data_IF_904054636627
#
_entry.id   IF_904054636627
#
_cell.length_a   1.000
_cell.length_b   1.000
_cell.length_c   1.000
_cell.angle_alpha   90.00
_cell.angle_beta   90.00
_cell.angle_gamma   90.00
#
_symmetry.space_group_name_H-M   'P 1'
#
loop_
_entity.id
_entity.type
_entity.pdbx_description
1 polymer ?
#
# COMPACT_ATOMS: atom_id res chain seq x y z
N UNK A 1 8.11 27.93 -14.86
CA UNK A 1 8.46 27.83 -13.14
C UNK A 1 7.31 27.73 -12.50
N UNK A 2 7.09 28.40 -11.78
CA UNK A 2 5.91 28.71 -10.92
C UNK A 2 4.35 27.84 -11.27
N UNK A 3 4.10 28.44 -12.89
CA UNK A 3 2.84 27.60 -13.68
C UNK A 3 2.79 25.72 -13.43
N UNK A 4 4.16 25.26 -13.85
CA UNK A 4 4.14 24.26 -13.85
C UNK A 4 4.35 23.34 -12.43
N UNK A 5 4.77 23.87 -11.18
CA UNK A 5 4.64 23.50 -9.53
C UNK A 5 3.43 23.54 -9.76
N UNK A 6 2.31 24.29 -9.70
CA UNK A 6 0.33 24.16 -9.64
C UNK A 6 0.61 23.18 -10.64
N UNK A 7 1.01 23.09 -11.69
CA UNK A 7 0.44 22.29 -12.24
C UNK A 7 0.07 20.62 -12.23
N UNK A 8 1.74 20.33 -11.93
CA UNK A 8 1.79 19.01 -10.57
C UNK A 8 1.23 19.12 -9.47
N UNK A 9 0.76 20.04 -8.90
CA UNK A 9 -0.12 19.91 -7.75
C UNK A 9 -1.02 19.40 -7.91
N UNK A 10 -1.38 20.16 -8.86
CA UNK A 10 -3.10 19.74 -9.43
C UNK A 10 -3.27 18.35 -9.65
N UNK A 11 -2.49 17.69 -10.50
CA UNK A 11 -2.13 16.07 -11.25
C UNK A 11 -1.93 15.40 -10.30
N UNK A 12 -1.23 15.71 -9.32
CA UNK A 12 -0.78 15.03 -7.88
C UNK A 12 -2.26 14.34 -6.96
N UNK A 13 -3.17 15.72 -7.09
CA UNK A 13 -4.17 16.39 -6.12
C UNK A 13 -5.45 15.45 -6.96
N UNK A 14 -5.34 15.12 -8.22
CA UNK A 14 -6.41 14.69 -9.00
C UNK A 14 -5.99 13.25 -8.84
N UNK A 15 -4.83 12.62 -9.17
CA UNK A 15 -4.76 11.52 -9.41
C UNK A 15 -4.86 10.79 -7.18
N UNK A 16 -4.91 11.70 -6.32
CA UNK A 16 -5.14 11.23 -5.27
C UNK A 16 -6.58 11.18 -4.72
N UNK A 17 -7.87 12.30 -5.41
CA UNK A 17 -9.00 11.85 -5.54
C UNK A 17 -9.59 10.61 -6.20
N UNK A 18 -9.18 10.65 -7.22
CA UNK A 18 -9.58 9.18 -7.99
C UNK A 18 -8.96 7.96 -6.97
N UNK A 19 -7.83 8.16 -6.72
CA UNK A 19 -7.36 6.71 -5.66
C UNK A 19 -8.40 6.92 -4.69
N UNK A 20 -8.48 7.97 -4.38
CA UNK A 20 -9.49 7.58 -2.49
C UNK A 20 -10.87 7.51 -3.33
N UNK A 21 -11.76 8.05 -4.15
CA UNK A 21 -13.19 7.68 -5.10
C UNK A 21 -13.35 6.67 -5.04
N UNK A 22 -12.13 6.36 -6.02
CA UNK A 22 -12.55 4.48 -6.73
C UNK A 22 -12.54 3.39 -5.85
N UNK A 23 -11.56 3.98 -4.57
CA UNK A 23 -11.87 2.36 -3.09
C UNK A 23 -12.52 2.95 -2.42
N UNK A 24 -13.28 3.72 -2.52
CA UNK A 24 -14.61 3.86 -1.39
C UNK A 24 -15.36 2.94 -0.80
N UNK A 25 -15.82 2.20 -1.69
CA UNK A 25 -17.02 1.00 -1.59
C UNK A 25 -16.09 -0.13 -2.19
N UNK A 26 -15.15 -0.50 -2.25
CA UNK A 26 -14.94 -1.55 -2.65
C UNK A 26 -14.40 -2.26 -1.63
N UNK A 27 -14.95 -3.57 -1.61
CA UNK A 27 -14.31 -4.65 -0.93
C UNK A 27 -12.80 -4.98 -0.83
N UNK A 28 -12.15 -5.58 0.02
CA UNK A 28 -10.90 -6.04 0.50
C UNK A 28 -10.92 -7.03 -0.66
N UNK A 29 -9.67 -6.93 -1.85
CA UNK A 29 -9.25 -7.82 -2.58
C UNK A 29 -8.63 -9.51 -1.64
N UNK A 30 -7.70 -10.48 -2.69
CA UNK A 30 -7.00 -11.04 -1.81
C UNK A 30 -6.29 -11.22 -0.97
N UNK A 31 -4.87 -10.28 -1.09
CA UNK A 31 -3.56 -9.59 -0.92
C UNK A 31 -3.78 -8.74 0.34
N UNK A 32 -4.78 -7.88 0.72
CA UNK A 32 -5.52 -6.75 1.55
C UNK A 32 -5.73 -8.05 2.81
N UNK A 33 -6.39 -8.46 2.73
CA UNK A 33 -7.03 -9.77 3.44
C UNK A 33 -5.90 -10.18 4.54
N UNK A 34 -4.67 -10.18 3.87
CA UNK A 34 -3.65 -10.92 4.42
C UNK A 34 -2.95 -9.65 4.76
N UNK A 35 -2.69 -8.59 4.07
CA UNK A 35 -1.31 -7.63 4.33
C UNK A 35 -1.74 -6.81 5.43
N UNK A 36 -3.12 -6.78 5.12
CA UNK A 36 -3.20 -5.33 6.48
C UNK A 36 -3.79 -6.25 7.96
N UNK A 37 -4.19 -6.85 8.08
CA UNK A 37 -4.57 -7.85 8.92
C UNK A 37 -2.90 -8.37 9.58
N UNK A 38 -1.74 -9.14 9.09
CA UNK A 38 -0.83 -9.07 9.05
C UNK A 38 -0.10 -7.59 10.20
N UNK A 39 0.12 -6.48 8.90
CA UNK A 39 0.85 -5.25 9.75
C UNK A 39 -0.12 -5.19 11.09
N UNK A 40 -1.47 -4.98 11.39
CA UNK A 40 -1.98 -4.92 12.34
C UNK A 40 -1.53 -5.98 13.57
N UNK A 41 -1.29 -7.20 13.67
CA UNK A 41 -0.48 -8.02 14.44
C UNK A 41 1.05 -7.48 14.97
N UNK A 42 1.77 -7.13 14.09
CA UNK A 42 2.86 -6.68 14.02
C UNK A 42 3.10 -5.81 14.97
N UNK A 43 2.34 -4.20 14.76
CA UNK A 43 2.40 -3.60 15.25
C UNK A 43 2.02 -3.42 16.96
N UNK A 44 0.64 -4.09 17.11
CA UNK A 44 -0.36 -4.34 18.13
C UNK A 44 0.74 -5.48 19.12
N UNK A 45 0.84 -6.48 18.14
CA UNK A 45 1.74 -8.13 19.51
C UNK A 45 2.69 -8.22 19.04
N UNK A 46 3.63 -7.87 18.15
CA UNK A 46 5.21 -7.43 17.86
C UNK A 46 5.03 -8.88 17.72
N UNK A 47 4.21 -9.80 16.75
CA UNK A 47 4.19 -10.70 16.44
C UNK A 47 4.33 -11.26 15.18
N UNK A 48 5.40 -11.82 14.63
CA UNK A 48 5.57 -11.37 12.46
C UNK A 48 5.24 -13.03 11.92
N UNK A 49 4.67 -14.24 12.79
CA UNK A 49 3.83 -15.27 12.05
C UNK A 49 3.05 -15.29 11.03
N UNK A 50 2.52 -14.03 11.04
CA UNK A 50 1.41 -13.93 9.58
C UNK A 50 1.96 -13.34 8.19
N UNK A 51 2.17 -14.34 7.37
CA UNK A 51 2.69 -13.42 6.00
C UNK A 51 3.91 -12.78 6.76
N UNK A 52 4.90 -13.95 6.51
CA UNK A 52 6.50 -13.42 6.75
C UNK A 52 7.20 -13.42 5.35
N UNK A 53 6.42 -13.26 4.06
CA UNK A 53 7.21 -13.41 3.17
C UNK A 53 7.84 -12.39 2.54
N UNK A 54 7.12 -11.29 3.07
CA UNK A 54 7.18 -9.87 2.72
C UNK A 54 8.13 -9.04 3.83
N UNK A 55 8.86 -7.99 3.56
CA UNK A 55 9.34 -7.32 4.72
C UNK A 55 8.05 -6.50 5.18
N UNK A 56 8.19 -6.42 6.33
CA UNK A 56 7.29 -5.58 7.00
C UNK A 56 7.35 -4.16 6.86
N UNK A 57 7.37 -3.40 6.21
CA UNK A 57 7.57 -2.25 6.67
C UNK A 57 5.86 -1.37 5.96
N UNK A 58 5.42 -1.50 4.73
CA UNK A 58 4.22 -1.65 3.88
C UNK A 58 3.42 -1.89 4.66
N UNK A 59 3.06 -3.21 5.19
CA UNK A 59 1.80 -3.74 6.15
C UNK A 59 1.85 -2.96 7.35
N UNK A 60 2.90 -2.59 7.96
CA UNK A 60 2.75 -1.93 9.22
C UNK A 60 2.39 -0.25 8.94
N UNK A 61 2.79 0.17 8.10
CA UNK A 61 1.86 1.06 7.48
C UNK A 61 0.98 1.67 7.04
N UNK A 62 0.12 0.64 6.65
CA UNK A 62 -0.98 0.53 5.84
C UNK A 62 -1.40 0.12 7.05
N UNK A 63 -0.96 -0.85 8.26
CA UNK A 63 -1.86 -1.05 9.56
C UNK A 63 -1.99 0.70 10.60
N UNK A 64 -0.94 1.27 10.49
CA UNK A 64 -0.93 2.56 11.24
C UNK A 64 -1.79 3.26 12.34
N UNK A 65 -2.80 3.79 10.72
CA UNK A 65 -4.16 4.11 11.29
C UNK A 65 -5.28 3.49 11.70
N UNK A 66 -4.99 2.18 11.71
CA UNK A 66 -5.72 1.10 12.39
C UNK A 66 -5.59 1.09 14.01
N UNK A 67 -4.52 1.45 14.25
CA UNK A 67 -3.76 2.16 15.71
C UNK A 67 -5.03 2.91 16.84
N UNK A 68 -5.82 3.68 15.73
CA UNK A 68 -6.62 4.51 16.34
C UNK A 68 -8.43 3.89 16.72
N UNK A 69 -8.08 2.58 15.36
CA UNK A 69 -9.53 2.23 15.77
C UNK A 69 -9.52 1.30 16.88
N UNK A 70 -10.82 1.00 17.50
CA UNK A 70 -11.36 -0.04 18.43
C UNK A 70 -11.60 -1.66 18.14
N UNK A 71 -10.57 -2.03 17.28
CA UNK A 71 -10.48 -3.19 16.73
C UNK A 71 -10.18 -4.54 17.65
N UNK A 72 -11.42 -5.47 17.73
CA UNK A 72 -11.37 -6.92 18.19
C UNK A 72 -10.86 -7.83 17.83
N UNK A 73 -9.72 -7.75 18.21
CA UNK A 73 -8.32 -9.14 18.34
C UNK A 73 -8.94 -10.57 17.96
N UNK A 74 -8.91 -11.16 16.66
CA UNK A 74 -9.41 -12.93 17.22
C UNK A 74 -8.60 -13.93 17.53
N UNK A 75 -8.24 -13.81 18.91
CA UNK A 75 -7.44 -14.69 19.54
C UNK A 75 -8.09 -16.52 19.03
N UNK A 76 -9.24 -16.45 18.82
CA UNK A 76 -9.62 -17.87 18.72
C UNK A 76 -9.10 -18.00 17.36
N UNK A 77 -8.71 -17.37 16.53
CA UNK A 77 -8.97 -17.60 14.90
C UNK A 77 -7.97 -18.93 14.96
N UNK A 78 -8.72 -19.97 13.78
CA UNK A 78 -7.50 -20.96 13.23
C UNK A 78 -6.48 -20.15 12.83
N UNK A 79 -6.39 -19.33 11.82
CA UNK A 79 -5.05 -18.53 11.19
C UNK A 79 -4.45 -17.99 12.45
N UNK A 80 -4.44 -17.36 13.43
CA UNK A 80 -3.66 -17.20 14.86
C UNK A 80 -2.92 -18.23 15.56
N UNK A 81 -3.72 -19.43 16.12
CA UNK A 81 -2.77 -20.53 17.14
C UNK A 81 -2.72 -21.23 16.23
N UNK A 82 -2.77 -21.57 14.51
CA UNK A 82 -1.68 -22.33 13.67
C UNK A 82 -0.23 -21.73 13.73
N UNK A 83 0.38 -21.89 13.96
CA UNK A 83 1.97 -22.12 13.81
C UNK A 83 2.26 -22.34 12.01
N UNK A 84 2.62 -21.11 11.42
CA UNK A 84 3.35 -21.58 9.85
C UNK A 84 4.17 -22.45 9.70
N UNK A 85 4.58 -23.21 11.41
CA UNK A 85 5.60 -24.55 11.04
C UNK A 85 4.33 -25.94 11.42
N UNK A 86 3.39 -26.13 11.28
CA UNK A 86 2.46 -26.84 11.39
C UNK A 86 2.63 -27.62 9.76
N UNK A 87 3.18 -29.01 9.42
CA UNK A 87 3.04 -29.61 8.41
C UNK A 87 2.64 -28.74 7.21
N UNK A 88 4.28 -28.09 6.67
CA UNK A 88 3.49 -27.56 5.47
C UNK A 88 2.34 -27.67 4.38
N UNK A 89 2.92 -29.74 4.38
CA UNK A 89 1.90 -30.70 3.01
C UNK A 89 0.93 -30.83 3.78
N UNK A 90 0.17 -30.25 4.84
CA UNK A 90 -1.04 -30.02 5.77
C UNK A 90 -1.95 -28.96 5.48
N UNK A 91 -1.34 -27.54 5.70
CA UNK A 91 -1.67 -26.52 5.93
C UNK A 91 -0.52 -25.47 5.67
N UNK A 92 -0.82 -25.07 4.25
CA UNK A 92 -0.29 -23.81 3.66
C UNK A 92 -0.08 -22.84 4.35
N UNK A 93 0.86 -21.97 4.42
CA UNK A 93 0.65 -20.66 5.41
C UNK A 93 -0.36 -19.51 4.79
N UNK A 94 -0.48 -19.65 3.75
CA UNK A 94 -1.77 -18.60 2.80
C UNK A 94 -3.28 -18.95 3.52
N UNK A 95 -3.48 -19.97 3.57
CA UNK A 95 -4.51 -20.94 4.26
C UNK A 95 -4.74 -20.15 6.10
N UNK A 96 -3.94 -20.21 6.88
CA UNK A 96 -3.90 -19.71 7.85
C UNK A 96 -4.11 -18.08 8.18
N UNK A 97 -2.90 -17.24 7.14
CA UNK A 97 -2.73 -15.96 6.74
C UNK A 97 -4.70 -15.60 6.38
N UNK A 98 -5.21 -16.04 5.53
CA UNK A 98 -6.02 -15.87 4.81
C UNK A 98 -7.36 -16.26 6.24
N UNK A 99 -7.52 -17.40 6.64
CA UNK A 99 -8.33 -17.34 7.72
C UNK A 99 -8.25 -16.52 8.89
N UNK A 100 -6.83 -15.97 9.24
CA UNK A 100 -6.96 -14.79 10.27
C UNK A 100 -7.22 -13.54 9.77
N UNK A 101 -7.19 -13.30 8.29
CA UNK A 101 -7.70 -12.06 7.84
C UNK A 101 -8.98 -12.44 7.84
N UNK A 102 -9.66 -13.46 7.15
CA UNK A 102 -11.54 -13.49 7.24
C UNK A 102 -11.73 -13.19 9.19
N UNK A 103 -11.23 -14.16 10.09
CA UNK A 103 -12.00 -13.77 10.96
C UNK A 103 -11.65 -12.47 11.54
N UNK A 104 -10.48 -11.41 11.26
CA UNK A 104 -10.42 -10.13 12.07
C UNK A 104 -11.14 -9.14 11.20
N UNK A 105 -11.28 -9.21 10.12
CA UNK A 105 -12.07 -7.92 9.02
C UNK A 105 -13.40 -8.40 9.14
N UNK A 106 -14.16 -9.82 9.37
CA UNK A 106 -15.39 -10.18 8.75
C UNK A 106 -15.71 -10.85 10.18
N UNK A 107 -15.37 -11.33 10.44
CA UNK A 107 -16.09 -12.14 12.07
C UNK A 107 -15.90 -11.97 13.46
N UNK A 108 -15.01 -11.10 13.72
CA UNK A 108 -15.08 -10.62 14.88
C UNK A 108 -16.18 -9.39 15.05
N UNK A 109 -17.11 -8.71 14.20
CA UNK A 109 -17.21 -7.73 14.20
C UNK A 109 -16.74 -5.99 14.89
N UNK A 110 -15.73 -6.00 13.07
CA UNK A 110 -15.08 -5.07 12.87
C UNK A 110 -15.87 -4.71 12.04
N UNK A 111 -15.49 -3.08 12.03
CA UNK A 111 -16.27 -2.50 10.32
C UNK A 111 -14.98 -2.98 9.23
N UNK A 112 -14.78 -4.38 8.37
CA UNK A 112 -14.15 -4.16 7.48
C UNK A 112 -13.58 -2.73 6.21
N UNK A 113 -15.27 -2.40 6.02
CA UNK A 113 -14.63 -1.35 5.44
C UNK A 113 -13.81 -0.38 5.96
N UNK A 114 -14.45 0.28 6.91
CA UNK A 114 -13.24 0.90 7.67
C UNK A 114 -11.72 0.85 7.84
N UNK A 115 -11.89 -0.33 8.16
CA UNK A 115 -10.39 -0.50 8.37
C UNK A 115 -9.45 -0.03 7.15
N UNK A 116 -10.39 -1.13 5.53
CA UNK A 116 -9.49 -0.80 4.24
C UNK A 116 -9.23 0.37 3.96
N UNK A 117 -10.98 1.11 4.05
CA UNK A 117 -10.33 2.62 3.70
C UNK A 117 -9.27 3.49 4.79
N UNK A 118 -8.93 3.40 5.80
CA UNK A 118 -7.75 3.77 6.67
C UNK A 118 -6.75 2.92 5.94
N UNK A 119 -6.78 2.02 6.00
CA UNK A 119 -5.24 0.68 5.68
C UNK A 119 -4.95 1.20 4.25
N UNK A 120 -5.34 2.02 3.19
CA UNK A 120 -5.00 1.82 2.17
C UNK A 120 -4.58 3.70 1.79
N UNK A 121 -4.97 4.24 2.79
CA UNK A 121 -4.28 5.70 2.76
C UNK A 121 -3.05 6.18 2.51
N UNK A 122 -2.57 4.90 3.35
CA UNK A 122 -0.68 5.69 3.35
C UNK A 122 0.17 4.99 1.84
N UNK A 123 -0.95 3.94 1.04
CA UNK A 123 -0.41 3.61 -0.60
C UNK A 123 -0.87 4.49 -1.29
N UNK A 124 -1.95 5.29 -0.74
CA UNK A 124 -1.94 6.36 -1.77
C UNK A 124 -0.89 7.53 -1.78
N UNK A 125 -0.79 7.68 -0.80
CA UNK A 125 0.54 8.60 -0.36
C UNK A 125 1.85 8.17 -0.98
N UNK A 126 2.31 6.88 -1.25
CA UNK A 126 3.28 6.55 -1.67
C UNK A 126 3.65 6.87 -3.31
N UNK A 127 2.25 6.29 -3.96
CA UNK A 127 1.35 6.70 -5.10
C UNK A 127 1.60 8.39 -5.28
N UNK A 128 1.32 8.92 -4.59
CA UNK A 128 1.77 10.35 -4.73
C UNK A 128 3.21 10.55 -4.41
N UNK A 129 3.99 10.22 -3.86
CA UNK A 129 5.09 10.35 -3.60
C UNK A 129 5.87 9.99 -5.14
N UNK A 130 5.55 9.02 -5.80
CA UNK A 130 5.96 7.80 -6.93
C UNK A 130 5.97 9.30 -8.06
N UNK A 131 4.83 9.56 -7.88
CA UNK A 131 4.32 10.41 -8.99
C UNK A 131 4.88 11.82 -8.94
N UNK A 132 5.59 11.89 -7.77
CA UNK A 132 6.15 13.52 -7.47
C UNK A 132 7.50 13.05 -8.12
N UNK A 133 8.54 11.78 -7.54
CA UNK A 133 9.21 11.44 -8.43
C UNK A 133 9.72 11.48 -9.71
N UNK A 134 8.46 11.12 -10.07
CA UNK A 134 8.37 11.09 -11.85
C UNK A 134 8.32 12.65 -13.00
N UNK A 135 7.31 13.04 -11.89
CA UNK A 135 7.76 14.77 -12.52
C UNK A 135 9.02 15.29 -12.21
N UNK A 136 9.50 15.07 -11.03
CA UNK A 136 11.23 15.81 -10.76
C UNK A 136 11.85 15.23 -11.71
N UNK A 137 12.10 13.91 -11.80
CA UNK A 137 13.12 13.10 -12.59
C UNK A 137 12.69 13.82 -14.04
N UNK A 138 11.63 13.28 -14.54
CA UNK A 138 11.39 14.03 -15.86
C UNK A 138 11.78 15.41 -16.21
N UNK A 139 11.55 16.59 -14.84
CA UNK A 139 12.11 17.79 -15.20
C UNK A 139 13.11 17.84 -15.77
N UNK A 140 14.32 17.11 -14.80
CA UNK A 140 15.78 17.19 -14.34
C UNK A 140 16.19 16.49 -16.15
N UNK A 141 15.60 15.58 -16.60
CA UNK A 141 16.36 15.02 -18.32
C UNK A 141 15.78 15.81 -19.43
N UNK A 142 14.48 16.35 -19.09
CA UNK A 142 13.97 16.92 -20.44
C UNK A 142 13.09 18.10 -20.16
N UNK A 143 12.88 19.15 -19.16
CA UNK A 143 12.30 20.14 -18.89
C UNK A 143 10.94 20.30 -18.58
N UNK A 144 10.25 21.54 -18.61
CA UNK A 144 9.40 20.99 -17.72
C UNK A 144 8.10 20.70 -18.54
N UNK A 145 7.97 20.72 -19.80
CA UNK A 145 6.93 19.77 -20.64
C UNK A 145 6.96 19.13 -20.70
N UNK A 146 7.57 17.93 -21.13
CA UNK A 146 7.98 16.46 -21.00
C UNK A 146 7.76 15.88 -18.78
N UNK A 147 7.99 17.06 -18.31
CA UNK A 147 7.24 16.53 -16.82
C UNK A 147 5.93 16.57 -16.54
N UNK A 148 5.25 17.45 -17.55
CA UNK A 148 3.48 17.58 -17.38
C UNK A 148 3.23 16.50 -17.75
N UNK A 149 3.62 15.99 -19.21
CA UNK A 149 3.07 14.90 -19.98
C UNK A 149 3.30 13.40 -19.20
N UNK A 150 4.38 13.35 -18.69
CA UNK A 150 4.65 12.15 -18.03
C UNK A 150 4.03 12.15 -16.55
N UNK A 151 3.84 13.02 -15.74
CA UNK A 151 2.90 13.08 -14.90
C UNK A 151 1.44 13.27 -15.01
N UNK A 152 0.88 13.37 -16.43
CA UNK A 152 -0.36 13.52 -16.69
C UNK A 152 -0.61 11.73 -16.95
N UNK A 153 0.11 11.46 -17.70
CA UNK A 153 0.51 10.32 -17.94
C UNK A 153 0.41 8.91 -16.88
N UNK A 154 1.05 9.44 -16.00
CA UNK A 154 0.86 8.99 -14.61
C UNK A 154 -0.18 8.55 -13.76
N UNK A 155 -0.69 9.71 -13.99
CA UNK A 155 -2.19 10.17 -13.00
C UNK A 155 -3.10 9.80 -13.54
N UNK A 156 -3.03 9.92 -15.22
CA UNK A 156 -4.14 9.14 -15.58
C UNK A 156 -4.57 7.58 -16.20
N UNK A 157 -3.18 6.93 -15.47
CA UNK A 157 -3.00 5.59 -16.08
C UNK A 157 -3.86 4.47 -14.70
N UNK A 158 -4.68 3.51 -15.62
CA UNK A 158 -6.00 3.00 -15.12
C UNK A 158 -5.16 1.80 -14.22
N UNK A 159 -3.68 1.65 -14.90
CA UNK A 159 -2.77 0.27 -14.07
C UNK A 159 -2.40 1.06 -13.02
N UNK A 160 -1.86 2.04 -12.95
CA UNK A 160 -1.49 2.92 -11.49
C UNK A 160 -2.32 2.54 -10.49
N UNK A 161 -3.53 4.01 -10.86
CA UNK A 161 -4.27 4.10 -10.50
C UNK A 161 -5.51 2.41 -9.23
N UNK A 162 -4.88 1.52 -10.20
CA UNK A 162 -5.59 0.56 -9.68
C UNK A 162 -4.57 -0.37 -8.66
N UNK A 163 -3.30 -0.37 -8.85
CA UNK A 163 -2.12 -0.56 -7.61
C UNK A 163 -2.19 -0.01 -6.44
N UNK A 164 -2.62 1.71 -7.03
CA UNK A 164 -1.83 2.69 -5.91
C UNK A 164 -2.90 2.76 -4.97
N UNK A 165 -3.99 2.06 -5.02
CA UNK A 165 -5.14 2.44 -3.73
C UNK A 165 -5.32 0.95 -3.11
N UNK A 166 -4.64 -0.11 -3.36
CA UNK A 166 -4.55 -1.51 -2.47
C UNK A 166 -3.77 -1.50 -1.78
N UNK A 167 -4.33 -2.33 -0.57
CA UNK A 167 -2.65 -2.65 0.26
C UNK A 167 -1.99 -3.92 -0.05
N UNK A 168 -1.22 -3.31 -1.18
CA UNK A 168 -0.21 -4.60 -1.60
C UNK A 168 0.94 -3.56 -1.37
N UNK A 169 2.34 -4.96 -1.99
CA UNK A 169 3.61 -3.57 -1.96
C UNK A 169 4.50 -3.47 -2.85
N UNK A 170 3.32 -3.86 -3.92
CA UNK A 170 3.66 -3.55 -5.37
C UNK A 170 4.50 -2.14 -5.70
N UNK A 171 3.24 -0.56 -5.23
CA UNK A 171 3.65 1.00 -5.73
C UNK A 171 4.59 0.94 -4.48
N UNK A 172 4.78 0.18 -3.51
CA UNK A 172 6.28 0.56 -2.76
C UNK A 172 7.35 0.79 -3.29
N UNK A 173 7.48 -1.35 -3.72
CA UNK A 173 8.45 -1.43 -4.56
C UNK A 173 8.60 -0.69 -5.45
N UNK A 174 7.66 -0.69 -6.24
CA UNK A 174 8.19 0.06 -7.59
C UNK A 174 8.74 1.91 -6.95
N UNK A 175 7.83 2.57 -6.33
CA UNK A 175 8.32 4.16 -5.35
C UNK A 175 9.89 4.04 -5.02
N UNK A 176 10.23 2.89 -4.20
CA UNK A 176 11.51 2.22 -3.79
C UNK A 176 12.55 2.18 -4.79
N UNK A 177 12.52 1.35 -6.05
CA UNK A 177 12.93 1.23 -7.15
C UNK A 177 13.67 2.73 -7.66
N UNK A 178 12.45 3.11 -8.44
CA UNK A 178 12.11 4.46 -8.67
C UNK A 178 13.13 5.46 -8.03
N UNK A 179 12.89 6.05 -7.00
CA UNK A 179 13.73 6.89 -5.96
C UNK A 179 15.21 6.36 -6.09
N UNK A 180 15.25 4.92 -5.41
CA UNK A 180 16.50 4.78 -5.80
C UNK A 180 17.68 4.66 -7.01
N UNK A 181 16.92 4.52 -7.99
CA UNK A 181 17.72 4.88 -9.72
C UNK A 181 17.60 5.99 -9.53
N UNK A 182 16.52 7.03 -8.95
CA UNK A 182 16.60 8.68 -9.62
C UNK A 182 18.10 9.06 -8.48
N UNK A 183 18.59 8.85 -7.49
CA UNK A 183 19.78 9.03 -6.84
C UNK A 183 20.63 8.35 -7.17
N UNK A 184 20.79 6.88 -7.36
CA UNK A 184 21.73 6.66 -8.24
C UNK A 184 22.29 7.12 -9.67
N UNK A 185 21.36 7.78 -10.71
CA UNK A 185 21.76 8.48 -11.44
C UNK A 185 22.29 9.77 -11.22
N UNK A 186 21.60 10.59 -10.50
CA UNK A 186 22.04 11.31 -9.07
C UNK A 186 23.74 12.05 -9.40
N UNK A 187 24.26 10.79 -8.48
CA UNK A 187 25.68 9.69 -7.88
C UNK A 187 26.56 10.14 -9.26
N UNK A 188 25.92 8.98 -10.23
CA UNK A 188 26.66 8.77 -11.25
C UNK A 188 26.90 9.80 -12.28
N UNK A 189 26.25 11.22 -12.42
CA UNK A 189 26.17 12.21 -12.77
C UNK A 189 27.16 13.31 -11.75
N UNK A 190 27.80 12.92 -11.07
CA UNK A 190 29.27 13.68 -10.53
C UNK A 190 30.16 13.81 -11.93
#
# INVERSE_FOLDING_TARGET
MKSVNYLAILLLGIFGVLAITSMWNDSANYDERIHLPAGYSYLTHKDMRLNPEHPPLVKDLSALPLLFLKIKFPYQSFGWNTLSTSDINRTPSWQTDVAFGNDLLYYSGNDAQKMMRYGRLLIILIGVLLGFYIWKFSRELWGESAAVIALAMYSFSPTVLAHSRLVTTDVAAAAAFFISFYYLYKWLKI
#
